data_IF_243616088212
#
_entry.id   IF_243616088212
#
_cell.length_a   1.000
_cell.length_b   1.000
_cell.length_c   1.000
_cell.angle_alpha   90.00
_cell.angle_beta   90.00
_cell.angle_gamma   90.00
#
_symmetry.space_group_name_H-M   'P 1'
#
loop_
_entity.id
_entity.type
_entity.pdbx_description
1 polymer ?
#
# COMPACT_ATOMS: atom_id res chain seq x y z
N UNK A 1 16.06 -5.12 91.47
CA UNK A 1 16.64 -4.80 92.89
C UNK A 1 15.21 -4.43 93.66
N UNK A 2 14.39 -4.01 93.20
CA UNK A 2 13.06 -3.79 93.77
C UNK A 2 12.20 -5.35 94.33
N UNK A 3 12.56 -5.83 93.41
CA UNK A 3 12.11 -7.49 93.74
C UNK A 3 13.10 -8.32 94.52
N UNK A 4 13.92 -8.24 94.83
CA UNK A 4 15.04 -8.51 95.93
C UNK A 4 15.27 -7.91 97.41
N UNK A 5 14.19 -7.27 97.49
CA UNK A 5 14.51 -6.47 99.36
C UNK A 5 15.36 -5.61 99.50
N UNK A 6 16.39 -5.71 98.55
CA UNK A 6 17.21 -4.68 99.00
C UNK A 6 17.57 -3.68 97.68
N UNK A 7 16.29 -2.42 98.21
CA UNK A 7 16.48 -0.95 97.63
C UNK A 7 17.52 -0.19 97.77
N UNK A 8 17.90 0.49 96.52
CA UNK A 8 18.83 1.25 97.11
C UNK A 8 18.62 2.92 97.71
N UNK A 9 18.61 2.83 98.83
CA UNK A 9 17.83 4.05 99.19
C UNK A 9 18.75 5.06 99.49
N UNK A 10 20.18 4.43 99.53
CA UNK A 10 20.95 6.11 99.21
C UNK A 10 22.33 5.49 98.39
N UNK A 11 22.73 6.60 97.65
CA UNK A 11 24.13 6.32 96.78
C UNK A 11 25.10 5.76 97.94
N UNK A 12 25.97 4.80 97.47
CA UNK A 12 27.35 4.10 97.83
C UNK A 12 28.04 5.37 97.67
N UNK A 13 28.71 5.73 99.55
CA UNK A 13 29.79 6.50 99.41
C UNK A 13 30.88 5.71 99.71
N UNK A 14 32.65 5.37 99.22
CA UNK A 14 33.72 5.11 99.98
C UNK A 14 34.45 6.33 99.67
N UNK A 15 34.96 6.18 101.29
CA UNK A 15 35.89 7.63 101.85
C UNK A 15 34.67 8.78 101.77
N UNK A 16 35.21 9.54 101.06
CA UNK A 16 34.62 10.96 100.77
C UNK A 16 33.90 11.60 99.72
N UNK A 17 33.83 10.42 98.57
CA UNK A 17 33.54 10.12 97.35
C UNK A 17 32.15 9.36 97.03
N UNK A 18 31.16 9.74 96.60
CA UNK A 18 29.76 9.17 95.98
C UNK A 18 30.00 8.90 94.86
N UNK A 19 29.80 7.01 94.59
CA UNK A 19 30.63 6.06 93.09
C UNK A 19 28.63 6.46 92.34
N UNK A 20 29.40 6.63 90.90
CA UNK A 20 28.53 6.69 89.77
C UNK A 20 28.01 4.99 89.62
N UNK A 21 27.15 4.40 89.72
CA UNK A 21 27.17 3.43 89.72
C UNK A 21 26.95 2.61 88.40
N UNK A 22 26.77 3.53 87.27
CA UNK A 22 26.48 2.89 86.05
C UNK A 22 27.98 3.25 85.33
N UNK A 23 28.73 4.33 85.62
CA UNK A 23 29.95 4.11 85.39
C UNK A 23 31.33 2.99 85.65
N UNK A 24 30.53 2.64 87.01
CA UNK A 24 31.21 1.32 87.90
C UNK A 24 31.13 0.15 87.11
N UNK A 25 29.86 0.01 86.36
CA UNK A 25 29.35 -1.35 85.96
C UNK A 25 29.63 -0.75 84.37
N UNK A 26 30.22 0.15 84.00
CA UNK A 26 30.63 0.10 82.56
C UNK A 26 31.68 -0.45 82.61
N UNK A 27 32.86 0.09 83.33
CA UNK A 27 34.32 -0.05 83.56
C UNK A 27 34.03 -1.54 83.48
N UNK A 28 33.22 -2.12 84.84
CA UNK A 28 33.91 -3.71 85.05
C UNK A 28 33.22 -4.40 83.70
N UNK A 29 32.11 -4.22 82.95
CA UNK A 29 31.46 -4.87 82.26
C UNK A 29 32.46 -5.02 80.91
N UNK A 30 33.12 -3.83 80.68
CA UNK A 30 34.25 -3.98 79.51
C UNK A 30 35.20 -4.18 80.26
N UNK A 31 35.65 -4.76 80.83
CA UNK A 31 36.96 -5.73 81.77
C UNK A 31 36.56 -7.37 81.25
N UNK A 32 35.12 -7.70 81.02
CA UNK A 32 34.78 -8.89 81.12
C UNK A 32 33.82 -9.50 81.85
N UNK A 33 33.33 -8.16 83.38
CA UNK A 33 32.87 -8.73 84.34
C UNK A 33 33.09 -8.86 85.76
N UNK A 34 32.32 -8.89 86.62
CA UNK A 34 32.96 -8.95 88.20
C UNK A 34 33.94 -9.94 88.27
N UNK A 35 33.63 -11.25 87.50
CA UNK A 35 34.25 -12.37 87.58
C UNK A 35 36.11 -12.25 87.36
N UNK A 36 35.78 -11.74 85.92
CA UNK A 36 37.57 -11.37 84.98
C UNK A 36 38.28 -10.44 85.74
N UNK A 37 37.64 -9.53 86.75
CA UNK A 37 38.56 -8.17 87.36
C UNK A 37 38.76 -9.26 88.58
N UNK A 38 37.92 -9.64 89.30
CA UNK A 38 38.44 -10.47 90.53
C UNK A 38 40.21 -11.22 90.51
N UNK A 39 39.45 -12.20 88.71
CA UNK A 39 41.08 -13.26 88.97
C UNK A 39 42.11 -12.13 88.20
N UNK A 40 42.19 -11.15 87.79
CA UNK A 40 43.19 -10.11 87.83
C UNK A 40 43.54 -8.96 88.70
N UNK A 41 42.66 -8.99 89.84
CA UNK A 41 43.17 -8.50 90.73
C UNK A 41 42.98 -7.02 90.60
N UNK A 42 41.94 -6.54 89.64
CA UNK A 42 42.86 -4.87 88.86
C UNK A 42 41.56 -4.26 89.18
N UNK A 43 40.98 -4.06 90.66
CA UNK A 43 39.96 -3.33 91.22
C UNK A 43 40.56 -2.10 92.15
N UNK A 44 42.15 -2.07 92.22
CA UNK A 44 42.85 -0.79 92.29
C UNK A 44 43.00 0.08 91.11
N UNK A 45 42.90 -0.65 89.94
CA UNK A 45 43.18 0.32 88.94
C UNK A 45 41.34 1.08 88.44
N UNK A 46 40.66 0.11 88.86
CA UNK A 46 38.92 0.49 88.74
C UNK A 46 39.09 1.51 89.82
N UNK A 47 38.92 1.90 90.89
CA UNK A 47 38.94 2.52 92.32
C UNK A 47 40.45 4.24 91.28
N UNK A 48 41.11 4.10 90.85
CA UNK A 48 41.51 4.96 90.27
C UNK A 48 41.36 5.59 89.17
N UNK A 49 40.94 4.93 88.49
CA UNK A 49 39.83 5.37 87.32
C UNK A 49 38.48 6.09 87.52
N UNK A 50 38.40 5.68 88.61
CA UNK A 50 37.19 6.20 89.08
C UNK A 50 37.28 7.85 89.69
N UNK A 51 39.03 8.21 90.26
CA UNK A 51 39.19 9.04 90.47
C UNK A 51 39.23 9.43 92.57
N UNK A 52 39.33 7.90 92.64
CA UNK A 52 39.28 7.36 93.85
C UNK A 52 40.42 7.74 94.54
N UNK A 53 40.80 8.25 95.79
CA UNK A 53 42.20 8.94 96.24
C UNK A 53 42.85 7.39 96.79
N UNK A 54 44.35 6.93 96.17
CA UNK A 54 44.88 5.56 96.39
C UNK A 54 45.39 5.68 98.00
N UNK A 55 45.51 6.61 99.22
CA UNK A 55 45.86 6.88 100.15
C UNK A 55 45.24 5.89 101.54
N UNK A 56 44.05 5.53 101.06
CA UNK A 56 43.30 4.38 101.89
C UNK A 56 43.36 3.12 101.26
N UNK A 57 43.97 2.29 101.95
CA UNK A 57 44.17 0.63 101.04
C UNK A 57 42.96 0.39 101.24
N UNK A 58 42.19 0.21 101.65
CA UNK A 58 40.76 -0.10 101.47
C UNK A 58 39.97 0.35 100.85
N UNK A 59 40.03 1.50 100.28
CA UNK A 59 39.12 1.49 98.87
C UNK A 59 38.56 0.38 97.39
N UNK A 60 39.78 0.11 97.32
CA UNK A 60 39.71 -0.89 96.61
C UNK A 60 38.54 -2.05 96.97
N UNK A 61 38.89 -2.46 97.89
CA UNK A 61 38.02 -3.71 99.24
C UNK A 61 36.70 -3.26 99.12
N UNK A 62 36.19 -1.87 99.34
CA UNK A 62 35.15 -1.41 99.78
C UNK A 62 34.33 -1.27 97.92
N UNK A 63 35.05 -1.08 97.03
CA UNK A 63 34.38 -0.76 96.10
C UNK A 63 33.91 -2.58 94.81
N UNK A 64 35.08 -3.17 95.64
CA UNK A 64 34.22 -4.66 95.39
C UNK A 64 33.10 -5.16 95.96
N UNK A 65 32.91 -5.07 96.87
CA UNK A 65 31.79 -5.27 97.83
C UNK A 65 30.45 -4.45 97.77
N UNK A 66 30.73 -3.17 96.56
CA UNK A 66 29.77 -2.78 96.56
C UNK A 66 29.05 -3.41 95.16
N UNK A 67 29.99 -3.01 94.30
CA UNK A 67 29.83 -4.07 93.39
C UNK A 67 29.21 -5.38 93.29
N UNK A 68 29.51 -6.24 94.26
CA UNK A 68 28.98 -7.83 94.36
C UNK A 68 27.47 -7.63 94.85
N UNK A 69 27.27 -6.53 95.99
CA UNK A 69 26.12 -6.59 96.45
C UNK A 69 25.01 -5.68 95.52
N UNK A 70 25.74 -4.68 94.79
CA UNK A 70 24.46 -4.09 93.99
C UNK A 70 24.17 -3.87 92.69
N UNK A 71 25.12 -4.34 91.49
CA UNK A 71 25.49 -4.86 90.37
C UNK A 71 26.03 -5.87 89.88
N UNK A 72 26.36 -6.90 90.25
CA UNK A 72 26.62 -7.94 89.68
C UNK A 72 25.45 -8.90 89.99
N UNK A 73 24.19 -9.10 90.45
CA UNK A 73 23.03 -9.74 90.73
C UNK A 73 22.13 -9.04 89.11
N UNK A 74 22.35 -7.40 89.00
CA UNK A 74 22.13 -6.89 87.53
C UNK A 74 22.68 -7.84 86.37
N UNK A 75 23.87 -7.36 86.29
CA UNK A 75 25.04 -8.14 85.71
C UNK A 75 24.56 -9.65 84.92
N UNK A 76 24.33 -10.36 86.06
CA UNK A 76 24.18 -11.85 85.51
C UNK A 76 22.43 -11.78 85.10
N UNK A 77 21.30 -10.95 85.82
CA UNK A 77 19.86 -11.23 84.94
C UNK A 77 19.76 -10.07 83.52
N UNK A 78 20.55 -9.30 83.12
CA UNK A 78 20.84 -8.86 82.08
C UNK A 78 21.83 -9.93 80.97
N UNK A 79 22.66 -10.50 81.30
CA UNK A 79 22.81 -11.51 80.36
C UNK A 79 22.21 -13.07 80.18
N UNK A 80 21.56 -13.19 80.82
CA UNK A 80 20.36 -13.90 80.41
C UNK A 80 19.83 -14.23 80.00
N UNK A 81 19.11 -12.35 79.71
CA UNK A 81 18.27 -12.14 78.53
C UNK A 81 18.38 -12.49 77.24
N UNK A 82 19.40 -12.22 77.15
CA UNK A 82 20.34 -11.85 75.89
C UNK A 82 19.70 -12.47 74.58
N UNK A 83 18.88 -12.95 73.84
CA UNK A 83 18.27 -14.18 72.53
C UNK A 83 19.37 -14.08 71.75
N UNK A 84 19.86 -15.60 71.07
CA UNK A 84 20.77 -15.49 70.14
C UNK A 84 20.27 -15.43 68.82
N UNK A 85 21.34 -14.41 68.04
CA UNK A 85 20.63 -14.05 66.54
C UNK A 85 20.59 -14.85 65.34
N UNK A 86 19.26 -15.28 64.98
CA UNK A 86 19.14 -16.06 64.00
C UNK A 86 20.00 -15.99 62.49
N UNK A 87 20.30 -16.74 61.93
CA UNK A 87 20.99 -16.48 60.82
C UNK A 87 19.94 -15.75 59.34
N UNK A 88 20.78 -15.00 58.78
CA UNK A 88 19.96 -14.28 57.85
C UNK A 88 20.21 -14.70 56.54
N UNK A 89 18.87 -14.58 56.41
CA UNK A 89 18.36 -15.56 54.82
C UNK A 89 19.03 -14.75 53.33
N UNK A 90 19.42 -15.46 52.43
CA UNK A 90 20.14 -14.45 51.42
C UNK A 90 19.07 -13.96 50.31
N UNK A 91 19.56 -12.76 50.08
CA UNK A 91 17.70 -12.17 49.70
C UNK A 91 17.86 -13.06 47.72
N UNK A 92 17.11 -13.42 47.71
CA UNK A 92 16.46 -13.85 46.35
C UNK A 92 16.53 -12.73 45.04
N UNK A 93 17.63 -13.05 44.02
CA UNK A 93 17.97 -12.22 43.02
C UNK A 93 16.34 -12.80 42.21
N UNK A 94 15.78 -11.84 41.87
CA UNK A 94 15.09 -11.52 40.38
C UNK A 94 15.72 -10.82 39.47
N UNK A 95 15.59 -12.04 38.75
CA UNK A 95 15.81 -11.27 37.24
C UNK A 95 15.56 -10.37 36.56
N UNK A 96 15.61 -9.23 35.97
CA UNK A 96 14.79 -7.51 35.70
C UNK A 96 14.91 -8.42 34.44
N UNK A 97 13.67 -8.38 33.23
CA UNK A 97 12.84 -8.46 32.45
C UNK A 97 12.66 -7.40 31.92
N UNK A 98 13.47 -6.67 30.66
CA UNK A 98 13.23 -5.92 30.11
C UNK A 98 11.88 -5.84 28.43
N UNK A 99 11.36 -5.34 28.20
CA UNK A 99 10.83 -5.50 27.07
C UNK A 99 11.82 -4.28 26.04
N UNK A 100 11.79 -4.80 24.96
CA UNK A 100 12.62 -4.28 23.94
C UNK A 100 11.73 -3.10 23.04
N UNK A 101 12.16 -2.13 23.66
CA UNK A 101 10.99 -0.13 23.53
C UNK A 101 12.41 -0.01 22.08
N UNK A 102 13.08 -0.21 22.05
CA UNK A 102 13.77 0.60 21.18
C UNK A 102 14.45 -0.48 19.61
N UNK A 103 14.69 0.19 18.58
CA UNK A 103 15.40 -0.83 17.59
C UNK A 103 17.02 0.09 17.71
N UNK A 104 17.77 -0.75 17.86
CA UNK A 104 18.96 -0.34 17.87
C UNK A 104 19.32 1.10 18.42
N UNK A 105 18.33 0.84 19.81
CA UNK A 105 18.80 1.91 20.46
C UNK A 105 18.23 3.40 19.95
N UNK A 106 17.54 3.38 19.11
CA UNK A 106 16.69 4.48 18.85
C UNK A 106 15.27 4.58 18.76
N UNK A 107 14.52 4.82 19.11
CA UNK A 107 12.76 4.95 18.94
C UNK A 107 12.32 5.26 17.62
N UNK A 108 12.18 3.95 16.84
CA UNK A 108 11.37 4.44 15.65
C UNK A 108 10.23 5.40 15.37
N UNK A 109 9.68 5.24 16.68
CA UNK A 109 8.37 6.03 16.56
C UNK A 109 8.75 8.06 16.37
N UNK A 110 9.90 7.84 16.82
CA UNK A 110 10.16 9.79 16.46
C UNK A 110 10.38 9.97 14.96
N UNK A 111 10.74 8.96 14.61
CA UNK A 111 11.02 9.40 13.29
C UNK A 111 9.53 9.50 12.18
N UNK A 112 8.59 8.81 13.12
CA UNK A 112 7.25 8.99 12.30
C UNK A 112 6.74 10.00 11.69
N UNK A 113 6.87 11.15 12.43
CA UNK A 113 6.75 12.56 12.40
C UNK A 113 7.64 13.30 11.00
N UNK A 114 7.07 13.71 10.50
CA UNK A 114 7.57 14.26 8.73
C UNK A 114 8.29 15.65 9.38
N UNK A 115 9.62 15.42 9.82
CA UNK A 115 10.44 16.72 10.47
C UNK A 115 10.62 17.03 9.30
N UNK A 116 10.81 16.99 7.69
CA UNK A 116 11.36 17.35 6.93
C UNK A 116 10.16 18.21 5.81
N UNK A 117 9.97 19.87 5.78
CA UNK A 117 8.99 20.02 5.11
C UNK A 117 9.78 20.40 3.80
N UNK A 118 9.21 19.40 2.90
CA UNK A 118 9.76 19.25 1.33
C UNK A 118 10.22 20.58 0.69
N UNK A 119 11.46 20.65 0.40
CA UNK A 119 11.95 21.94 -0.27
C UNK A 119 12.26 22.19 -1.98
N UNK A 120 11.00 21.47 -1.97
CA UNK A 120 10.59 21.39 -3.40
C UNK A 120 9.99 22.51 -3.71
N UNK A 121 10.62 23.47 -4.88
CA UNK A 121 9.66 24.47 -4.97
C UNK A 121 8.56 24.35 -5.60
N UNK A 122 7.50 25.22 -5.59
CA UNK A 122 5.91 25.62 -6.06
C UNK A 122 5.86 25.84 -7.08
N UNK A 123 5.22 26.02 -7.83
CA UNK A 123 4.76 26.68 -9.22
C UNK A 123 4.98 28.32 -9.35
N UNK A 124 4.06 28.79 -8.15
CA UNK A 124 4.29 29.73 -7.45
C UNK A 124 5.80 30.89 -6.96
N UNK A 125 6.91 29.59 -7.01
CA UNK A 125 8.49 30.37 -6.72
C UNK A 125 8.62 30.16 -8.14
N UNK A 126 8.65 29.60 -8.75
CA UNK A 126 9.83 29.28 -10.38
C UNK A 126 9.74 30.41 -11.13
N UNK A 127 8.49 31.92 -10.58
CA UNK A 127 8.17 32.77 -11.71
C UNK A 127 7.98 33.13 -13.15
N UNK A 128 8.69 33.85 -14.00
CA UNK A 128 8.41 33.82 -15.42
C UNK A 128 8.65 32.28 -16.12
N UNK A 129 7.78 31.60 -16.44
CA UNK A 129 8.40 29.76 -17.26
C UNK A 129 8.31 30.28 -18.60
N UNK A 130 9.59 30.55 -19.05
CA UNK A 130 9.58 30.41 -20.62
C UNK A 130 9.62 28.72 -21.39
N UNK A 131 8.51 29.11 -22.11
CA UNK A 131 7.84 27.38 -22.95
C UNK A 131 9.14 27.15 -23.99
N UNK A 132 9.74 28.16 -24.50
CA UNK A 132 10.75 28.19 -25.54
C UNK A 132 12.31 27.79 -24.78
N UNK A 133 12.70 28.35 -23.82
CA UNK A 133 13.69 27.56 -23.22
C UNK A 133 13.87 26.28 -22.50
N UNK A 134 12.44 26.49 -22.03
CA UNK A 134 12.50 24.71 -21.64
C UNK A 134 12.81 23.28 -22.85
N UNK A 135 11.90 24.14 -24.08
CA UNK A 135 11.92 23.10 -25.50
C UNK A 135 13.47 23.26 -25.86
N UNK A 136 14.38 23.96 -25.61
CA UNK A 136 15.72 23.95 -26.13
C UNK A 136 16.20 23.31 -24.92
N UNK A 137 16.27 23.31 -23.48
CA UNK A 137 16.86 22.61 -22.31
C UNK A 137 16.59 20.80 -23.03
N UNK A 138 15.04 20.70 -23.23
CA UNK A 138 14.96 19.49 -23.87
C UNK A 138 15.71 19.35 -24.83
N UNK A 139 15.88 19.93 -26.00
CA UNK A 139 16.73 19.67 -27.22
C UNK A 139 18.30 19.66 -26.67
N UNK A 140 18.80 20.35 -25.63
CA UNK A 140 20.53 20.51 -25.37
C UNK A 140 20.74 18.57 -25.55
N UNK A 141 20.13 17.58 -25.12
CA UNK A 141 20.39 16.65 -24.10
C UNK A 141 21.15 16.71 -23.18
N UNK A 142 21.50 17.91 -22.44
CA UNK A 142 22.17 17.38 -21.01
C UNK A 142 21.28 17.26 -20.01
N UNK A 143 21.35 16.24 -19.44
CA UNK A 143 20.50 15.42 -18.36
C UNK A 143 20.23 16.21 -17.17
N UNK A 144 20.78 17.65 -17.10
CA UNK A 144 20.23 17.93 -15.63
C UNK A 144 19.57 19.32 -16.34
N UNK A 145 19.79 19.70 -17.22
CA UNK A 145 19.05 20.74 -17.98
C UNK A 145 17.65 19.61 -18.31
N UNK A 146 17.24 18.83 -18.95
CA UNK A 146 15.97 17.73 -19.61
C UNK A 146 15.69 17.59 -18.27
N UNK A 147 15.95 17.12 -17.10
CA UNK A 147 15.51 16.88 -15.65
C UNK A 147 14.85 17.71 -15.41
N UNK A 148 15.40 19.02 -15.52
CA UNK A 148 14.74 20.49 -14.71
C UNK A 148 13.79 20.77 -15.76
N UNK A 149 13.67 20.70 -16.68
CA UNK A 149 12.74 21.28 -17.96
C UNK A 149 11.43 20.15 -17.83
N UNK A 150 12.16 18.72 -17.54
CA UNK A 150 10.92 17.98 -17.33
C UNK A 150 10.39 17.85 -15.98
N UNK A 151 10.86 18.72 -14.86
CA UNK A 151 10.00 18.94 -13.80
C UNK A 151 9.97 19.93 -13.96
N UNK A 152 9.91 20.85 -14.39
CA UNK A 152 9.09 22.30 -14.33
C UNK A 152 7.57 21.63 -15.68
N UNK A 153 7.93 20.96 -16.39
CA UNK A 153 6.35 20.79 -17.35
C UNK A 153 5.66 19.60 -16.97
N UNK A 154 5.98 19.10 -15.79
CA UNK A 154 5.01 18.12 -14.94
C UNK A 154 4.63 18.91 -13.85
N UNK A 155 5.03 19.63 -13.11
CA UNK A 155 4.36 20.64 -12.24
C UNK A 155 3.45 21.48 -12.93
N UNK A 156 4.10 22.29 -14.19
CA UNK A 156 3.25 22.73 -14.93
C UNK A 156 1.48 22.20 -14.89
N UNK A 157 1.64 20.79 -15.69
CA UNK A 157 0.54 20.13 -16.30
C UNK A 157 -0.31 19.49 -14.87
N UNK A 158 0.25 19.28 -13.89
CA UNK A 158 -0.28 19.00 -12.58
C UNK A 158 -1.59 20.01 -12.37
N UNK A 159 -0.67 21.28 -11.86
CA UNK A 159 -1.43 22.78 -11.45
C UNK A 159 -2.69 22.66 -12.51
N UNK A 160 -3.70 22.78 -12.02
CA UNK A 160 -5.06 23.25 -13.21
C UNK A 160 -4.96 24.50 -13.69
N UNK A 161 -3.81 25.49 -13.18
CA UNK A 161 -3.98 26.82 -13.48
C UNK A 161 -3.48 27.25 -14.68
N UNK A 162 -2.55 26.20 -14.95
CA UNK A 162 -1.08 26.16 -15.79
C UNK A 162 -1.23 25.59 -17.15
N UNK A 163 -2.49 25.66 -17.83
CA UNK A 163 -2.99 25.07 -18.79
C UNK A 163 -2.10 25.20 -19.65
N UNK A 164 -1.10 23.84 -20.48
CA UNK A 164 -0.31 24.24 -21.80
C UNK A 164 -1.70 23.81 -22.99
N UNK A 165 -1.80 24.78 -24.12
CA UNK A 165 -2.03 24.61 -25.15
C UNK A 165 -1.19 23.97 -26.22
N UNK A 166 -1.06 22.47 -26.36
CA UNK A 166 -0.45 22.00 -27.14
C UNK A 166 -0.14 22.55 -28.55
N UNK A 167 -1.42 23.18 -29.12
CA UNK A 167 -1.47 23.92 -30.08
C UNK A 167 -0.26 24.95 -30.58
N UNK A 168 -0.40 25.57 -29.48
CA UNK A 168 0.56 26.69 -29.42
C UNK A 168 2.15 26.23 -28.94
N UNK A 169 2.05 25.04 -28.88
CA UNK A 169 3.17 24.72 -28.05
C UNK A 169 3.91 23.35 -29.13
N UNK A 170 4.01 23.43 -30.24
CA UNK A 170 4.03 22.06 -31.31
C UNK A 170 5.48 22.08 -31.01
N UNK A 171 6.64 22.36 -31.30
CA UNK A 171 7.81 22.71 -30.81
C UNK A 171 8.19 21.60 -29.80
N UNK A 172 7.57 21.89 -28.78
CA UNK A 172 7.63 21.31 -27.33
C UNK A 172 7.44 19.49 -27.48
N UNK A 173 6.29 19.51 -27.72
CA UNK A 173 5.95 18.37 -28.02
C UNK A 173 6.35 17.81 -29.23
N UNK A 174 7.14 18.15 -30.22
CA UNK A 174 8.19 17.52 -30.87
C UNK A 174 9.54 16.99 -30.00
N UNK A 175 9.44 18.04 -29.67
CA UNK A 175 10.69 17.71 -28.81
C UNK A 175 10.95 16.81 -27.33
N UNK A 176 9.51 16.10 -27.06
CA UNK A 176 9.00 15.70 -26.19
C UNK A 176 9.05 13.89 -26.79
N UNK A 177 8.53 13.92 -27.97
CA UNK A 177 8.44 12.69 -28.88
C UNK A 177 9.49 12.04 -28.95
N UNK A 178 10.70 13.24 -29.70
CA UNK A 178 11.90 12.82 -29.95
C UNK A 178 12.65 12.30 -28.79
N UNK A 179 12.38 12.71 -27.88
CA UNK A 179 13.02 11.94 -26.53
C UNK A 179 12.44 10.92 -26.55
N UNK A 180 11.05 10.21 -26.44
CA UNK A 180 10.22 9.61 -26.27
C UNK A 180 10.79 8.40 -27.20
N UNK A 181 11.27 8.61 -29.00
CA UNK A 181 11.93 8.23 -29.69
C UNK A 181 13.52 7.17 -28.93
N UNK A 182 14.17 8.59 -29.09
CA UNK A 182 15.70 7.84 -28.81
C UNK A 182 15.86 7.34 -27.35
N UNK A 183 14.55 7.09 -26.55
CA UNK A 183 14.68 6.29 -25.19
C UNK A 183 13.98 4.52 -25.90
N UNK A 184 12.73 4.86 -26.76
CA UNK A 184 12.59 3.43 -27.77
C UNK A 184 13.74 2.98 -28.37
N UNK A 185 14.59 3.67 -28.75
CA UNK A 185 15.86 2.91 -29.70
C UNK A 185 16.24 2.18 -28.50
N UNK A 186 16.85 3.15 -27.36
CA UNK A 186 17.75 2.53 -25.97
C UNK A 186 17.15 1.26 -25.66
N UNK A 187 15.58 1.16 -25.41
CA UNK A 187 15.48 0.41 -25.00
C UNK A 187 15.30 -1.12 -25.78
N UNK A 188 14.92 -1.26 -27.10
CA UNK A 188 15.41 -2.13 -28.15
C UNK A 188 16.83 -2.63 -28.01
N UNK A 189 17.75 -1.69 -27.75
CA UNK A 189 18.79 -1.95 -27.94
C UNK A 189 19.51 -3.23 -26.70
N UNK A 190 18.72 -2.74 -25.36
CA UNK A 190 18.84 -3.63 -24.24
C UNK A 190 18.74 -4.69 -24.12
N UNK A 191 19.35 -6.21 -23.78
CA UNK A 191 18.82 -7.34 -23.67
C UNK A 191 18.06 -7.67 -22.19
N UNK A 192 17.43 -6.85 -21.66
CA UNK A 192 16.70 -6.95 -20.49
C UNK A 192 14.78 -7.77 -21.40
N UNK A 193 15.09 -7.43 -22.18
CA UNK A 193 13.66 -7.94 -22.78
C UNK A 193 13.61 -9.37 -23.33
N UNK A 194 14.72 -10.11 -22.74
CA UNK A 194 14.67 -11.65 -22.40
C UNK A 194 13.99 -11.87 -21.39
N UNK A 195 13.48 -13.34 -21.66
CA UNK A 195 12.63 -13.91 -20.51
C UNK A 195 12.83 -13.66 -19.41
N UNK A 196 11.87 -13.68 -18.19
CA UNK A 196 11.90 -13.75 -17.13
C UNK A 196 12.98 -14.49 -15.73
N UNK A 197 13.39 -15.60 -16.68
CA UNK A 197 13.91 -16.84 -15.58
C UNK A 197 15.77 -16.30 -15.01
N UNK A 198 16.14 -15.31 -15.98
CA UNK A 198 17.42 -15.69 -16.23
C UNK A 198 17.73 -13.93 -15.81
N UNK A 199 17.84 -13.47 -15.04
CA UNK A 199 17.53 -12.22 -14.75
C UNK A 199 18.73 -11.74 -13.46
N UNK A 200 19.91 -11.71 -13.68
CA UNK A 200 20.67 -10.96 -12.70
C UNK A 200 20.74 -9.52 -11.55
N UNK A 201 20.41 -9.66 -10.25
CA UNK A 201 20.09 -8.16 -9.47
C UNK A 201 21.03 -7.05 -9.92
N UNK A 202 22.19 -7.07 -10.58
CA UNK A 202 22.92 -6.49 -11.37
C UNK A 202 22.22 -5.91 -12.20
N UNK A 203 21.74 -6.23 -13.57
CA UNK A 203 20.95 -5.77 -14.93
C UNK A 203 19.26 -4.96 -13.71
N UNK A 204 18.64 -5.65 -12.83
CA UNK A 204 17.75 -5.10 -12.32
C UNK A 204 17.99 -3.63 -12.19
N UNK A 205 19.51 -3.61 -11.79
CA UNK A 205 19.66 -2.24 -11.24
C UNK A 205 20.10 -1.55 -12.22
N UNK A 206 20.46 -1.28 -13.01
CA UNK A 206 21.00 -0.71 -14.67
C UNK A 206 19.78 -0.18 -15.05
N UNK A 207 18.62 -1.29 -15.60
CA UNK A 207 17.13 -0.76 -15.75
C UNK A 207 16.51 0.01 -15.12
N UNK A 208 17.16 0.27 -13.80
CA UNK A 208 16.22 0.92 -12.77
C UNK A 208 16.90 2.33 -12.52
N UNK A 209 17.98 2.89 -13.11
CA UNK A 209 18.84 3.91 -12.98
C UNK A 209 18.46 5.15 -13.91
N UNK A 210 17.83 5.92 -13.51
CA UNK A 210 17.95 7.39 -14.12
C UNK A 210 17.26 8.00 -15.78
N UNK A 211 17.47 7.09 -16.52
CA UNK A 211 16.66 6.96 -17.90
C UNK A 211 15.51 6.54 -17.46
N UNK A 212 15.00 5.68 -16.94
CA UNK A 212 13.57 5.29 -17.10
C UNK A 212 12.27 6.20 -16.16
N UNK A 213 13.10 7.03 -15.25
CA UNK A 213 12.46 7.97 -14.29
C UNK A 213 11.70 9.28 -15.64
N UNK A 214 12.94 9.81 -17.07
CA UNK A 214 12.76 10.79 -17.54
C UNK A 214 11.74 10.69 -18.64
N UNK A 215 11.53 9.24 -19.08
CA UNK A 215 10.30 8.72 -20.07
C UNK A 215 8.84 8.60 -19.01
N UNK A 216 8.87 8.31 -17.76
CA UNK A 216 7.87 8.56 -16.98
C UNK A 216 7.41 9.88 -17.05
N UNK A 217 8.00 11.01 -16.80
CA UNK A 217 7.94 12.36 -16.91
C UNK A 217 7.26 12.78 -18.39
N UNK A 218 7.76 12.48 -19.25
CA UNK A 218 7.23 12.67 -20.96
C UNK A 218 5.92 12.24 -20.84
N UNK A 219 5.63 11.04 -20.45
CA UNK A 219 4.32 10.32 -20.78
C UNK A 219 3.34 10.97 -19.81
N UNK A 220 3.51 11.38 -18.41
CA UNK A 220 2.97 11.99 -17.36
C UNK A 220 2.46 13.21 -18.12
N UNK A 221 3.42 13.95 -18.75
CA UNK A 221 3.07 15.57 -19.21
C UNK A 221 2.21 15.11 -20.27
N UNK A 222 1.94 14.34 -21.28
CA UNK A 222 1.41 14.29 -22.45
C UNK A 222 0.35 13.48 -21.78
N UNK A 223 -0.08 12.92 -20.82
CA UNK A 223 -1.04 12.25 -19.66
C UNK A 223 -2.08 13.33 -19.52
N UNK A 224 -1.49 14.72 -18.66
CA UNK A 224 -2.07 15.19 -17.43
C UNK A 224 -2.63 16.45 -18.24
N UNK A 225 -2.19 16.63 -19.58
CA UNK A 225 -2.62 18.19 -20.24
C UNK A 225 -3.97 17.46 -20.90
N UNK A 226 -4.26 16.19 -21.34
CA UNK A 226 -5.47 15.73 -22.08
C UNK A 226 -6.72 15.78 -21.14
N UNK A 227 -6.80 16.68 -20.53
CA UNK A 227 -8.06 16.85 -19.89
C UNK A 227 -8.45 17.89 -20.74
N UNK A 228 -8.10 19.02 -21.91
CA UNK A 228 -8.21 19.42 -22.66
C UNK A 228 -8.67 18.95 -24.01
N UNK A 229 -9.64 19.09 -24.32
CA UNK A 229 -9.92 18.56 -25.69
C UNK A 229 -9.54 19.27 -26.76
N UNK A 230 -9.22 20.47 -26.88
CA UNK A 230 -8.10 20.62 -28.20
C UNK A 230 -6.77 19.68 -28.02
N UNK A 231 -6.23 19.81 -26.97
CA UNK A 231 -5.06 18.54 -26.69
C UNK A 231 -5.90 17.65 -27.07
N UNK A 232 -6.09 17.13 -26.95
CA UNK A 232 -7.33 15.63 -27.53
C UNK A 232 -6.99 15.87 -29.00
N UNK A 233 -7.71 16.49 -29.20
CA UNK A 233 -7.98 16.73 -31.49
C UNK A 233 -6.46 17.05 -31.72
N UNK A 234 -5.71 17.26 -31.02
CA UNK A 234 -4.36 17.97 -31.60
C UNK A 234 -3.61 16.56 -31.38
N UNK A 235 -3.29 15.76 -30.85
CA UNK A 235 -2.59 14.80 -30.39
C UNK A 235 -3.56 13.65 -31.41
N UNK A 236 -4.50 13.38 -31.40
CA UNK A 236 -5.25 12.58 -32.75
C UNK A 236 -4.59 12.97 -33.98
N UNK A 237 -4.84 14.26 -34.38
CA UNK A 237 -4.38 14.82 -35.80
C UNK A 237 -3.30 14.54 -35.94
N UNK A 238 -2.45 14.14 -35.42
CA UNK A 238 -0.85 13.72 -35.43
C UNK A 238 -0.31 12.15 -35.73
N UNK A 239 -0.44 11.58 -37.27
CA UNK A 239 -0.24 10.40 -36.80
C UNK A 239 1.17 10.06 -36.77
N UNK A 240 2.35 11.12 -36.68
CA UNK A 240 3.72 10.74 -36.03
C UNK A 240 3.53 10.11 -34.84
N UNK A 241 2.61 11.25 -33.67
CA UNK A 241 2.46 10.86 -32.47
C UNK A 241 1.84 9.87 -31.90
N UNK A 242 0.84 9.41 -32.71
CA UNK A 242 0.33 8.48 -32.66
C UNK A 242 0.84 6.89 -32.87
N UNK A 243 1.98 6.96 -34.13
CA UNK A 243 2.45 5.26 -34.15
C UNK A 243 3.89 5.71 -33.08
N UNK A 244 4.03 6.61 -32.82
CA UNK A 244 5.31 6.30 -31.66
C UNK A 244 4.74 6.10 -30.19
N UNK A 245 3.61 6.39 -30.08
CA UNK A 245 2.93 5.79 -28.85
C UNK A 245 2.59 4.94 -28.94
N UNK A 246 2.30 4.12 -29.78
CA UNK A 246 2.06 2.30 -30.35
C UNK A 246 3.05 1.81 -30.32
N UNK A 247 4.23 2.29 -30.88
CA UNK A 247 5.27 1.55 -31.06
C UNK A 247 6.07 1.06 -28.93
N UNK A 248 5.93 2.11 -28.81
CA UNK A 248 6.22 1.87 -27.00
C UNK A 248 4.84 1.33 -26.33
N UNK A 249 3.56 1.41 -26.43
CA UNK A 249 3.04 0.78 -26.09
C UNK A 249 3.12 -0.76 -26.04
N UNK A 250 3.86 -1.24 -27.75
CA UNK A 250 3.71 -2.65 -27.91
C UNK A 250 5.21 -3.17 -27.50
N UNK A 251 5.63 -2.40 -26.77
CA UNK A 251 7.19 -2.56 -25.59
C UNK A 251 7.10 -3.52 -24.15
N UNK A 252 7.18 -4.69 -24.23
CA UNK A 252 6.95 -5.55 -23.05
C UNK A 252 5.04 -6.17 -23.07
N UNK A 253 5.27 -6.41 -21.72
CA UNK A 253 3.82 -6.91 -21.04
C UNK A 253 3.71 -6.42 -19.81
N UNK A 254 2.65 -7.00 -19.62
CA UNK A 254 1.65 -6.13 -18.11
C UNK A 254 2.60 -7.37 -17.19
N UNK A 255 3.00 -8.57 -17.82
CA UNK A 255 4.12 -9.05 -16.54
C UNK A 255 5.20 -9.11 -16.23
N UNK A 256 5.75 -8.13 -17.46
CA UNK A 256 6.99 -7.64 -16.99
C UNK A 256 7.44 -7.07 -15.63
N UNK A 257 9.18 -7.62 -15.51
CA UNK A 257 9.81 -7.31 -14.29
C UNK A 257 9.87 -5.61 -14.18
N UNK A 258 9.62 -5.06 -15.41
CA UNK A 258 10.16 -3.43 -15.29
C UNK A 258 9.04 -2.93 -14.92
N UNK A 259 8.94 -2.41 -13.50
CA UNK A 259 7.47 -1.75 -12.85
C UNK A 259 7.72 0.09 -13.72
N UNK A 260 8.46 0.43 -14.41
CA UNK A 260 8.51 1.60 -15.13
C UNK A 260 8.04 1.72 -16.62
N UNK A 261 8.50 0.78 -17.20
CA UNK A 261 7.66 0.66 -18.61
C UNK A 261 6.60 -0.32 -18.46
N UNK A 262 6.21 -0.39 -17.26
CA UNK A 262 4.90 -0.94 -16.95
C UNK A 262 3.46 0.57 -16.65
N UNK A 263 4.39 1.54 -15.62
CA UNK A 263 3.57 2.80 -15.71
C UNK A 263 3.81 3.48 -16.66
N UNK A 264 4.70 3.63 -17.96
CA UNK A 264 4.35 4.44 -18.82
C UNK A 264 3.72 3.58 -19.94
N UNK A 265 3.50 2.25 -19.44
CA UNK A 265 2.58 1.79 -20.95
C UNK A 265 0.71 1.78 -20.20
N UNK A 266 0.62 2.59 -18.70
CA UNK A 266 -0.56 2.71 -18.25
C UNK A 266 -0.98 3.89 -18.66
N UNK A 267 0.23 5.10 -18.54
CA UNK A 267 0.10 6.21 -18.77
C UNK A 267 0.06 6.70 -20.49
N UNK A 268 0.10 5.33 -21.76
CA UNK A 268 -0.45 5.75 -22.49
C UNK A 268 -1.54 4.92 -22.64
N UNK A 269 -2.10 3.84 -22.08
CA UNK A 269 -3.55 3.32 -21.81
C UNK A 269 -4.14 4.85 -21.49
N UNK A 270 -4.01 5.80 -20.45
CA UNK A 270 -4.88 6.62 -20.29
C UNK A 270 -5.09 7.56 -21.21
N UNK A 271 -3.63 8.02 -21.89
CA UNK A 271 -3.99 9.04 -23.32
C UNK A 271 -4.63 8.42 -24.59
N UNK A 272 -4.58 6.53 -24.78
CA UNK A 272 -5.87 6.15 -25.89
C UNK A 272 -7.14 5.81 -25.45
N UNK A 273 -7.45 6.26 -23.78
CA UNK A 273 -8.83 6.37 -23.86
C UNK A 273 -9.45 7.78 -23.97
N UNK A 274 -8.56 8.47 -24.14
CA UNK A 274 -8.51 9.82 -24.33
C UNK A 274 -9.14 10.42 -25.58
N UNK A 275 -8.38 9.81 -26.18
CA UNK A 275 -8.35 10.32 -27.85
C UNK A 275 -8.72 9.22 -28.78
N UNK A 276 -9.47 7.99 -28.45
CA UNK A 276 -9.53 6.97 -29.29
C UNK A 276 -10.55 7.23 -29.65
N UNK A 277 -11.42 7.63 -29.69
CA UNK A 277 -12.85 8.06 -30.63
C UNK A 277 -12.40 8.85 -32.04
N UNK A 278 -11.62 9.71 -31.80
CA UNK A 278 -10.54 10.91 -32.78
C UNK A 278 -9.29 9.84 -33.58
N UNK A 279 -9.04 9.02 -32.72
CA UNK A 279 -7.62 8.08 -33.41
C UNK A 279 -8.05 7.18 -35.18
N UNK A 280 -7.05 7.91 -35.68
CA UNK A 280 -6.98 7.04 -37.15
C UNK A 280 -6.14 6.22 -36.92
N UNK A 281 -6.42 4.49 -37.36
CA UNK A 281 -5.23 3.91 -37.23
C UNK A 281 -4.33 3.23 -38.78
N UNK A 282 -3.27 4.17 -38.81
CA UNK A 282 -2.92 4.04 -40.51
C UNK A 282 -2.34 3.22 -40.93
N UNK A 283 -1.49 2.24 -39.85
CA UNK A 283 -0.91 1.33 -40.44
C UNK A 283 -1.44 -0.21 -39.91
N UNK A 284 -1.09 -1.55 -40.28
CA UNK A 284 -1.97 -2.50 -39.90
C UNK A 284 -1.29 -3.42 -38.94
N UNK A 285 0.12 -2.93 -38.96
CA UNK A 285 1.02 -3.01 -37.89
C UNK A 285 1.13 -2.65 -36.82
N UNK A 286 0.75 -1.16 -36.89
CA UNK A 286 0.07 -0.35 -35.55
C UNK A 286 -0.97 -0.95 -35.17
N UNK A 287 -2.41 -1.16 -35.59
CA UNK A 287 -3.02 -1.87 -35.61
C UNK A 287 -2.95 -3.37 -34.27
N UNK A 288 -2.15 -4.33 -35.04
CA UNK A 288 -1.78 -5.39 -34.62
C UNK A 288 -1.09 -4.90 -32.73
N UNK A 289 -0.17 -3.81 -32.77
CA UNK A 289 0.38 -3.79 -31.89
C UNK A 289 -0.39 -3.05 -30.63
N UNK A 290 -1.68 -2.45 -30.73
CA UNK A 290 -2.48 -1.99 -30.12
C UNK A 290 -3.04 -2.46 -29.60
N UNK A 291 -4.42 -3.48 -29.91
CA UNK A 291 -5.01 -4.32 -30.02
C UNK A 291 -4.63 -5.49 -29.19
N UNK A 292 -3.02 -6.14 -29.69
CA UNK A 292 -2.35 -7.24 -28.75
C UNK A 292 -1.89 -6.51 -27.31
N UNK A 293 -1.53 -5.31 -27.33
CA UNK A 293 -1.28 -4.47 -25.88
C UNK A 293 -3.05 -4.40 -25.11
N UNK A 294 -3.64 -3.99 -25.32
CA UNK A 294 -4.90 -3.86 -25.23
C UNK A 294 -5.45 -5.11 -24.57
N UNK A 295 -5.18 -6.28 -25.67
CA UNK A 295 -5.76 -8.05 -24.60
C UNK A 295 -4.73 -8.06 -23.82
N UNK A 296 -3.32 -7.72 -23.65
CA UNK A 296 -2.87 -7.98 -22.57
C UNK A 296 -2.94 -7.32 -20.89
N UNK A 297 -3.32 -6.02 -21.48
CA UNK A 297 -3.92 -5.45 -19.96
C UNK A 297 -5.38 -5.95 -19.68
N UNK A 298 -6.47 -6.21 -20.69
CA UNK A 298 -7.44 -6.77 -20.53
C UNK A 298 -6.93 -7.99 -19.38
N UNK A 299 -6.50 -9.36 -20.13
CA UNK A 299 -6.18 -10.37 -19.28
C UNK A 299 -5.08 -10.25 -17.88
N UNK A 300 -4.32 -9.26 -18.16
CA UNK A 300 -3.00 -9.49 -17.13
C UNK A 300 -3.05 -8.04 -15.89
N UNK A 301 -3.73 -7.30 -16.45
CA UNK A 301 -3.68 -5.86 -15.72
C UNK A 301 -4.94 -6.12 -14.16
N UNK A 302 -4.90 -5.23 -13.11
CA UNK A 302 -5.68 -5.21 -12.42
C UNK A 302 -7.09 -4.30 -12.76
N UNK A 303 -8.01 -4.17 -11.74
CA UNK A 303 -9.68 -3.94 -12.52
C UNK A 303 -9.70 -2.57 -12.81
N UNK A 304 -8.67 -1.61 -12.33
CA UNK A 304 -8.94 -0.53 -12.92
C UNK A 304 -7.97 -0.42 -14.05
N UNK A 305 -7.15 -0.84 -14.61
CA UNK A 305 -6.55 -0.61 -16.32
C UNK A 305 -7.60 -1.45 -17.30
N UNK A 306 -7.63 -2.54 -16.64
CA UNK A 306 -8.61 -3.67 -17.18
C UNK A 306 -10.01 -2.71 -18.09
N UNK A 307 -10.89 -1.97 -16.91
CA UNK A 307 -11.81 -1.17 -17.19
C UNK A 307 -11.57 -0.11 -18.20
N UNK A 308 -10.17 0.37 -17.80
CA UNK A 308 -9.92 1.62 -18.97
C UNK A 308 -9.51 0.58 -20.31
N UNK A 309 -9.08 -0.20 -20.43
CA UNK A 309 -8.87 -1.10 -21.92
C UNK A 309 -9.77 -1.51 -22.52
N UNK A 310 -11.28 -1.62 -21.56
CA UNK A 310 -12.47 -2.11 -22.50
C UNK A 310 -12.72 -0.97 -22.73
N UNK A 311 -12.72 0.27 -22.37
CA UNK A 311 -13.34 2.17 -22.59
C UNK A 311 -12.09 2.21 -23.80
N UNK A 312 -11.09 2.15 -23.89
CA UNK A 312 -10.19 2.47 -25.24
C UNK A 312 -10.48 2.01 -26.09
N UNK A 313 -10.53 0.18 -26.11
CA UNK A 313 -11.38 -0.78 -27.50
C UNK A 313 -12.45 -0.05 -27.95
N UNK A 314 -13.36 0.14 -27.08
CA UNK A 314 -14.43 0.84 -27.47
C UNK A 314 -15.07 1.66 -28.61
N UNK A 315 -13.81 3.22 -27.98
CA UNK A 315 -13.85 4.18 -28.56
C UNK A 315 -12.81 3.93 -29.61
N UNK A 316 -11.81 2.96 -29.74
CA UNK A 316 -10.95 2.74 -30.97
C UNK A 316 -12.06 2.08 -32.38
N UNK A 317 -12.37 1.41 -32.10
CA UNK A 317 -13.91 1.08 -32.59
C UNK A 317 -14.87 1.69 -33.15
N UNK A 318 -15.31 2.71 -32.71
CA UNK A 318 -15.91 3.96 -33.53
C UNK A 318 -15.81 4.05 -34.63
N UNK A 319 -14.78 4.57 -35.15
CA UNK A 319 -14.35 5.18 -36.87
C UNK A 319 -14.53 3.62 -37.77
N UNK A 320 -15.05 3.90 -38.69
CA UNK A 320 -15.09 2.89 -39.53
C UNK A 320 -14.20 2.10 -39.91
N UNK A 321 -12.83 3.09 -40.79
CA UNK A 321 -11.44 2.61 -40.87
C UNK A 321 -10.94 1.63 -40.39
N UNK A 322 -10.98 2.32 -38.72
CA UNK A 322 -9.92 1.28 -37.27
C UNK A 322 -11.15 0.27 -37.47
N UNK A 323 -12.11 -0.07 -37.70
CA UNK A 323 -12.80 -1.34 -37.28
C UNK A 323 -12.83 -2.44 -38.60
N UNK A 324 -12.56 -2.00 -39.91
CA UNK A 324 -11.58 -2.81 -40.87
C UNK A 324 -10.54 -3.00 -40.69
N UNK A 325 -9.61 -2.16 -40.41
CA UNK A 325 -8.25 -2.31 -39.93
C UNK A 325 -7.96 -3.42 -38.70
N UNK A 326 -8.74 -3.43 -37.46
CA UNK A 326 -8.59 -4.22 -36.69
C UNK A 326 -9.21 -5.71 -37.06
N UNK A 327 -10.71 -5.79 -38.16
CA UNK A 327 -11.18 -7.08 -38.17
C UNK A 327 -9.95 -7.88 -39.45
N UNK A 328 -9.48 -6.89 -40.27
CA UNK A 328 -8.12 -7.43 -40.88
C UNK A 328 -7.15 -8.39 -40.14
N UNK A 329 -6.83 -7.61 -39.12
CA UNK A 329 -5.43 -7.79 -38.37
C UNK A 329 -5.77 -9.19 -36.95
N UNK A 330 -7.16 -9.02 -37.05
CA UNK A 330 -7.65 -9.68 -35.54
C UNK A 330 -8.70 -11.10 -35.73
N UNK A 331 -9.23 -11.07 -36.93
CA UNK A 331 -10.23 -11.82 -37.21
C UNK A 331 -9.98 -13.73 -37.13
N UNK A 332 -8.93 -14.29 -36.90
CA UNK A 332 -8.04 -15.52 -36.58
C UNK A 332 -8.56 -15.58 -35.16
N UNK A 333 -8.05 -14.63 -34.34
CA UNK A 333 -8.56 -14.64 -32.81
C UNK A 333 -9.36 -14.69 -32.10
N UNK A 334 -9.76 -15.43 -31.86
CA UNK A 334 -10.78 -15.90 -30.75
C UNK A 334 -10.97 -15.53 -29.29
N UNK A 335 -9.47 -15.28 -29.24
CA UNK A 335 -9.64 -14.58 -27.63
C UNK A 335 -10.17 -13.10 -27.32
N UNK A 336 -10.29 -12.50 -28.38
CA UNK A 336 -10.74 -10.95 -28.12
C UNK A 336 -11.98 -11.39 -27.26
N UNK A 337 -13.13 -11.71 -28.32
CA UNK A 337 -14.34 -11.96 -28.05
C UNK A 337 -14.53 -13.14 -26.66
N UNK A 338 -13.80 -13.95 -26.26
CA UNK A 338 -13.94 -14.51 -25.25
C UNK A 338 -13.49 -13.70 -23.97
N UNK A 339 -12.37 -12.49 -23.67
CA UNK A 339 -11.94 -12.24 -22.86
C UNK A 339 -12.91 -10.64 -22.53
N UNK A 340 -13.61 -10.26 -23.97
CA UNK A 340 -14.64 -9.16 -23.68
C UNK A 340 -16.10 -10.06 -23.03
N UNK A 341 -16.38 -11.08 -23.52
CA UNK A 341 -17.35 -11.61 -22.19
C UNK A 341 -17.25 -12.10 -20.66
N UNK A 342 -15.73 -12.18 -20.65
CA UNK A 342 -15.20 -12.05 -19.03
C UNK A 342 -15.48 -10.86 -18.47
N UNK A 343 -15.78 -9.53 -19.23
CA UNK A 343 -15.63 -8.53 -18.51
C UNK A 343 -17.24 -8.02 -18.21
N UNK A 344 -18.49 -9.16 -18.80
CA UNK A 344 -19.78 -8.67 -18.84
C UNK A 344 -20.47 -9.74 -17.36
N UNK A 345 -21.33 -9.44 -16.30
CA UNK A 345 -21.54 -10.14 -15.36
C UNK A 345 -22.68 -10.50 -15.55
N UNK A 346 -22.44 -12.20 -15.71
CA UNK A 346 -23.74 -12.89 -16.69
C UNK A 346 -24.32 -13.31 -15.33
N UNK A 347 -24.01 -13.56 -14.62
CA UNK A 347 -24.34 -14.55 -13.39
C UNK A 347 -24.64 -13.44 -12.18
N UNK A 348 -24.14 -12.21 -12.15
CA UNK A 348 -24.35 -11.66 -11.03
C UNK A 348 -25.33 -9.87 -10.89
N UNK A 349 -26.49 -9.65 -11.71
CA UNK A 349 -26.86 -8.36 -12.61
C UNK A 349 -27.12 -7.45 -11.67
N UNK A 350 -26.66 -7.79 -9.88
CA UNK A 350 -26.77 -7.35 -9.37
C UNK A 350 -25.71 -6.17 -9.01
N UNK A 351 -24.10 -6.58 -9.26
CA UNK A 351 -23.12 -5.75 -9.84
C UNK A 351 -23.49 -4.59 -10.18
N UNK A 352 -24.54 -4.74 -11.70
CA UNK A 352 -24.91 -3.83 -12.67
C UNK A 352 -25.36 -2.56 -12.22
N UNK A 353 -25.98 -2.68 -10.72
CA UNK A 353 -26.53 -1.84 -10.14
C UNK A 353 -25.18 -0.78 -9.61
N UNK A 354 -24.70 -0.87 -9.95
CA UNK A 354 -22.73 0.12 -9.29
C UNK A 354 -22.89 0.64 -10.76
N UNK A 355 -22.55 1.92 -10.93
CA UNK A 355 -22.16 2.69 -11.91
C UNK A 355 -21.07 2.44 -12.80
N UNK A 356 -20.13 2.35 -12.21
CA UNK A 356 -18.66 1.37 -12.49
C UNK A 356 -18.83 0.63 -13.11
N UNK A 357 -19.89 -0.86 -12.99
CA UNK A 357 -19.64 -2.28 -13.57
C UNK A 357 -20.79 -2.01 -14.46
N UNK A 358 -21.63 -1.39 -14.54
CA UNK A 358 -22.31 -0.92 -15.38
C UNK A 358 -21.92 -0.56 -17.05
N UNK A 359 -20.96 0.64 -16.60
CA UNK A 359 -20.30 1.52 -17.61
C UNK A 359 -19.32 0.87 -18.00
N UNK A 360 -18.69 -0.33 -17.59
CA UNK A 360 -17.73 -1.74 -18.69
C UNK A 360 -18.14 -2.44 -18.99
N UNK A 361 -19.65 -3.13 -18.86
CA UNK A 361 -20.47 -3.86 -19.20
C UNK A 361 -20.86 -3.05 -20.84
N UNK A 362 -20.99 -1.86 -20.74
CA UNK A 362 -21.61 -1.21 -21.73
C UNK A 362 -20.44 -1.01 -22.82
N UNK A 363 -19.50 -0.09 -22.30
CA UNK A 363 -18.05 -0.46 -22.64
C UNK A 363 -17.86 -1.80 -23.48
N UNK A 364 -18.05 -3.15 -23.15
CA UNK A 364 -17.66 -4.24 -23.71
C UNK A 364 -18.35 -4.38 -25.02
N UNK A 365 -19.91 -4.43 -24.61
CA UNK A 365 -20.96 -4.24 -25.67
C UNK A 365 -20.86 -3.62 -26.48
N UNK A 366 -20.00 -2.28 -26.65
CA UNK A 366 -20.14 -1.63 -27.29
C UNK A 366 -19.04 -1.62 -28.52
N UNK A 367 -18.06 -2.15 -27.75
CA UNK A 367 -16.71 -2.65 -28.69
C UNK A 367 -16.99 -3.97 -29.44
N UNK A 368 -18.05 -5.06 -28.84
CA UNK A 368 -18.57 -6.21 -29.14
C UNK A 368 -19.55 -6.14 -30.48
N UNK A 369 -20.56 -4.96 -30.37
CA UNK A 369 -21.25 -4.14 -31.25
C UNK A 369 -20.89 -3.69 -32.49
N UNK A 370 -19.37 -2.45 -32.05
CA UNK A 370 -18.61 -1.99 -33.25
C UNK A 370 -18.06 -2.75 -33.94
N UNK A 371 -17.50 -3.96 -33.37
CA UNK A 371 -16.48 -4.98 -33.94
C UNK A 371 -17.32 -6.26 -35.08
N UNK A 372 -18.75 -6.25 -34.98
CA UNK A 372 -19.60 -7.52 -35.21
C UNK A 372 -20.18 -6.56 -36.31
N UNK A 373 -20.37 -5.85 -36.56
CA UNK A 373 -21.32 -4.98 -37.55
C UNK A 373 -20.57 -4.74 -38.69
N UNK A 374 -19.29 -5.11 -38.88
CA UNK A 374 -18.22 -5.12 -40.51
C UNK A 374 -18.07 -6.37 -40.39
N UNK A 375 -18.56 -7.84 -39.60
CA UNK A 375 -17.98 -8.88 -40.11
C UNK A 375 -19.17 -9.47 -41.25
N UNK A 376 -18.39 -9.87 -42.32
CA UNK A 376 -18.67 -10.61 -43.52
C UNK A 376 -19.40 -12.00 -43.17
N UNK A 377 -20.22 -12.83 -43.91
CA UNK A 377 -21.37 -14.04 -43.86
C UNK A 377 -20.67 -14.70 -43.43
N UNK A 378 -19.14 -15.24 -43.49
CA UNK A 378 -18.46 -16.37 -42.46
C UNK A 378 -17.90 -16.19 -41.54
N UNK A 379 -17.74 -14.54 -41.56
CA UNK A 379 -17.20 -14.10 -39.93
C UNK A 379 -18.46 -13.94 -38.98
N UNK A 380 -19.47 -13.71 -39.02
CA UNK A 380 -20.19 -13.82 -38.36
C UNK A 380 -20.90 -15.07 -38.35
N UNK A 381 -20.62 -16.17 -38.95
CA UNK A 381 -20.53 -17.45 -38.28
C UNK A 381 -19.87 -18.15 -37.60
N UNK A 382 -18.54 -17.69 -37.41
CA UNK A 382 -17.97 -17.86 -36.83
C UNK A 382 -17.43 -17.47 -35.24
N UNK A 383 -18.11 -16.18 -34.85
CA UNK A 383 -18.20 -15.01 -33.96
C UNK A 383 -19.50 -16.23 -33.15
N UNK A 384 -20.75 -16.35 -34.29
CA UNK A 384 -21.85 -17.10 -33.25
C UNK A 384 -21.37 -18.38 -33.10
N UNK A 385 -20.63 -19.39 -33.61
CA UNK A 385 -20.11 -20.27 -32.77
C UNK A 385 -18.91 -20.38 -31.71
N UNK A 386 -18.95 -19.01 -31.08
CA UNK A 386 -18.36 -18.67 -29.75
C UNK A 386 -19.02 -19.20 -28.63
N UNK A 387 -18.60 -20.28 -28.12
CA UNK A 387 -19.21 -21.04 -27.32
C UNK A 387 -19.95 -19.95 -26.43
N UNK A 388 -21.25 -20.37 -26.04
CA UNK A 388 -21.96 -19.52 -24.93
C UNK A 388 -22.02 -18.15 -25.24
N UNK A 389 -21.73 -17.70 -26.46
CA UNK A 389 -21.84 -16.01 -26.70
C UNK A 389 -23.21 -15.45 -27.19
N UNK A 390 -24.10 -16.43 -28.20
CA UNK A 390 -25.21 -15.94 -28.31
C UNK A 390 -26.44 -15.76 -27.34
N UNK A 391 -26.32 -16.99 -26.32
CA UNK A 391 -26.94 -17.15 -25.61
C UNK A 391 -26.49 -17.09 -23.93
N UNK A 392 -25.65 -16.55 -23.90
CA UNK A 392 -24.92 -15.45 -23.11
C UNK A 392 -25.87 -13.99 -22.92
N UNK A 393 -25.81 -13.14 -24.41
CA UNK A 393 -26.53 -12.06 -24.80
C UNK A 393 -27.95 -12.37 -24.93
N UNK A 394 -28.44 -13.50 -25.47
CA UNK A 394 -30.01 -13.49 -24.81
C UNK A 394 -30.18 -13.65 -23.65
N UNK A 395 -29.60 -14.66 -22.37
CA UNK A 395 -30.19 -14.42 -21.46
C UNK A 395 -30.13 -13.41 -20.27
N UNK A 396 -28.97 -12.46 -20.62
CA UNK A 396 -28.54 -11.10 -19.85
C UNK A 396 -29.77 -10.16 -20.97
N UNK A 397 -30.26 -10.07 -21.94
CA UNK A 397 -31.20 -9.17 -22.43
C UNK A 397 -32.56 -10.17 -21.77
N UNK A 398 -32.67 -10.99 -21.42
CA UNK A 398 -34.41 -11.10 -20.83
C UNK A 398 -34.30 -11.17 -19.42
N UNK A 399 -32.86 -11.52 -18.81
CA UNK A 399 -33.04 -11.07 -16.95
C UNK A 399 -32.73 -9.81 -17.11
N UNK A 400 -32.47 -8.98 -17.71
CA UNK A 400 -32.20 -7.24 -17.71
C UNK A 400 -34.04 -6.72 -17.79
N UNK A 401 -34.33 -7.56 -18.49
CA UNK A 401 -36.14 -7.01 -19.09
C UNK A 401 -37.05 -7.31 -18.08
N UNK A 402 -36.68 -7.99 -17.40
CA UNK A 402 -37.81 -9.35 -16.16
C UNK A 402 -38.16 -6.95 -15.35
N UNK A 403 -39.60 -7.20 -15.60
CA UNK A 403 -40.34 -5.82 -14.89
C UNK A 403 -39.97 -6.04 -13.48
N UNK A 404 -39.84 -6.86 -12.68
CA UNK A 404 -39.17 -6.76 -11.29
C UNK A 404 -38.49 -6.22 -11.07
N UNK A 405 -36.82 -5.73 -11.76
CA UNK A 405 -36.31 -4.88 -11.73
C UNK A 405 -36.67 -3.64 -11.75
N UNK A 406 -36.09 -2.33 -10.40
CA UNK A 406 -36.65 -0.97 -10.45
C UNK A 406 -35.82 -0.42 -11.51
N UNK A 407 -34.87 -0.89 -11.99
CA UNK A 407 -33.80 -0.57 -12.67
C UNK A 407 -33.54 -0.19 -14.37
N UNK A 408 -34.80 -0.99 -14.84
CA UNK A 408 -35.13 -1.13 -16.23
C UNK A 408 -34.77 -0.29 -17.01
N UNK A 409 -34.74 1.22 -16.83
CA UNK A 409 -34.43 2.47 -17.35
C UNK A 409 -32.90 2.44 -17.62
N UNK A 410 -32.46 1.99 -16.79
CA UNK A 410 -30.84 2.34 -16.67
C UNK A 410 -30.03 1.09 -17.79
N UNK A 411 -30.64 -0.11 -17.81
CA UNK A 411 -30.74 -1.12 -18.80
C UNK A 411 -30.79 -1.15 -20.02
N UNK A 412 -32.27 -0.12 -20.50
CA UNK A 412 -32.15 -0.16 -21.61
C UNK A 412 -31.66 0.27 -22.73
N UNK A 413 -30.75 1.12 -22.74
CA UNK A 413 -29.70 1.08 -23.61
C UNK A 413 -28.46 -0.30 -24.10
N UNK A 414 -27.83 -0.56 -22.78
CA UNK A 414 -27.56 -1.98 -23.46
C UNK A 414 -28.05 -3.05 -23.85
N UNK A 415 -29.36 -2.82 -23.36
CA UNK A 415 -30.29 -4.18 -24.03
C UNK A 415 -30.62 -3.85 -25.44
N UNK A 416 -30.76 -2.40 -25.86
CA UNK A 416 -30.74 -2.03 -27.11
C UNK A 416 -29.73 -2.70 -27.98
N UNK A 417 -28.54 -1.93 -27.40
CA UNK A 417 -26.89 -2.50 -27.99
C UNK A 417 -27.09 -3.85 -28.51
N UNK A 418 -27.41 -4.18 -27.61
CA UNK A 418 -26.93 -6.37 -27.51
C UNK A 418 -28.21 -6.48 -28.55
N UNK A 419 -29.17 -6.32 -28.42
CA UNK A 419 -29.97 -7.16 -29.72
C UNK A 419 -29.73 -6.25 -31.21
N UNK A 420 -29.53 -5.10 -31.41
CA UNK A 420 -28.81 -5.03 -32.72
C UNK A 420 -27.32 -5.61 -32.76
N UNK A 421 -26.80 -6.28 -31.89
CA UNK A 421 -25.45 -7.19 -32.14
C UNK A 421 -26.32 -8.59 -32.58
N UNK A 422 -27.32 -9.07 -31.84
CA UNK A 422 -27.88 -10.35 -32.29
C UNK A 422 -28.50 -10.18 -33.77
N UNK A 423 -28.91 -9.15 -33.78
CA UNK A 423 -29.91 -8.59 -35.04
C UNK A 423 -28.45 -8.98 -35.98
N UNK A 424 -27.42 -8.60 -36.23
CA UNK A 424 -26.18 -8.20 -37.34
C UNK A 424 -25.83 -9.72 -37.58
N UNK A 425 -25.80 -10.60 -35.90
CA UNK A 425 -24.98 -11.90 -36.27
C UNK A 425 -26.43 -13.01 -36.57
N UNK A 426 -27.92 -12.67 -36.53
CA UNK A 426 -28.81 -13.97 -36.86
C UNK A 426 -28.28 -13.64 -38.53
N UNK A 427 -28.18 -12.37 -38.86
CA UNK A 427 -28.33 -12.35 -40.56
C UNK A 427 -27.57 -13.30 -41.33
N UNK A 428 -27.91 -14.54 -41.75
CA UNK A 428 -27.66 -16.00 -42.09
C UNK A 428 -26.25 -17.10 -41.29
N UNK A 429 -26.98 -17.16 -40.44
CA UNK A 429 -26.84 -18.14 -39.34
C UNK A 429 -27.77 -18.32 -39.08
N UNK A 430 -28.72 -18.72 -39.48
CA UNK A 430 -30.32 -18.97 -39.09
C UNK A 430 -30.25 -20.69 -38.26
N UNK A 431 -29.44 -21.81 -38.90
CA UNK A 431 -29.22 -23.09 -38.03
C UNK A 431 -28.85 -22.77 -36.66
N UNK A 432 -27.79 -22.08 -36.43
CA UNK A 432 -27.43 -21.57 -34.81
C UNK A 432 -28.20 -20.85 -34.19
N UNK A 433 -28.93 -19.94 -34.64
CA UNK A 433 -29.83 -19.11 -33.85
C UNK A 433 -31.01 -20.32 -33.76
N UNK A 434 -31.60 -21.26 -34.43
CA UNK A 434 -32.34 -22.06 -34.67
C UNK A 434 -32.52 -22.80 -33.18
N UNK A 435 -31.83 -23.18 -32.76
CA UNK A 435 -31.39 -24.48 -31.70
C UNK A 435 -31.16 -23.10 -30.54
N UNK A 436 -31.13 -21.77 -30.59
CA UNK A 436 -31.59 -21.02 -29.25
C UNK A 436 -32.43 -20.54 -29.25
N UNK A 437 -33.42 -20.25 -30.07
CA UNK A 437 -34.87 -19.67 -30.06
C UNK A 437 -35.69 -20.85 -29.84
N UNK A 438 -35.78 -22.10 -29.64
CA UNK A 438 -36.44 -22.78 -28.91
C UNK A 438 -36.52 -22.80 -27.11
N UNK A 439 -35.57 -22.34 -26.76
CA UNK A 439 -35.51 -22.10 -25.93
C UNK A 439 -35.83 -21.02 -25.11
N UNK A 440 -35.53 -19.92 -25.97
CA UNK A 440 -36.11 -18.51 -25.83
C UNK A 440 -37.52 -18.40 -25.74
N UNK A 441 -38.24 -19.02 -27.10
CA UNK A 441 -39.93 -19.17 -26.40
C UNK A 441 -40.08 -19.32 -25.26
N UNK A 442 -39.71 -20.40 -25.00
CA UNK A 442 -40.13 -20.86 -23.45
C UNK A 442 -39.88 -20.20 -22.01
N UNK A 443 -38.73 -18.81 -22.57
CA UNK A 443 -38.34 -17.88 -21.58
C UNK A 443 -39.36 -16.95 -21.66
N UNK A 444 -39.47 -16.12 -22.68
CA UNK A 444 -40.62 -15.17 -23.50
C UNK A 444 -41.91 -15.47 -22.39
N UNK A 445 -42.64 -16.61 -22.58
CA UNK A 445 -43.98 -17.17 -22.26
C UNK A 445 -43.81 -17.16 -20.28
N UNK A 446 -42.61 -17.39 -20.08
CA UNK A 446 -42.43 -17.29 -18.76
C UNK A 446 -42.02 -16.05 -17.36
N UNK A 447 -41.62 -15.37 -18.46
CA UNK A 447 -41.33 -13.69 -17.79
C UNK A 447 -42.13 -12.47 -18.17
N UNK A 448 -41.93 -11.93 -17.62
CA UNK A 448 -43.14 -10.52 -17.90
C UNK A 448 -42.23 -9.42 -17.79
N UNK A 449 -41.53 -9.69 -19.67
CA UNK A 449 -40.48 -8.71 -20.48
C UNK A 449 -41.30 -7.27 -20.81
N UNK A 450 -40.56 -6.44 -20.85
CA UNK A 450 -40.81 -4.86 -21.32
C UNK A 450 -41.25 -5.36 -22.71
N UNK A 451 -42.13 -3.82 -23.34
CA UNK A 451 -42.87 -3.98 -24.98
C UNK A 451 -42.06 -3.71 -25.62
N UNK A 452 -40.49 -3.46 -25.46
CA UNK A 452 -39.79 -2.95 -26.48
C UNK A 452 -38.90 -3.93 -26.27
N UNK A 453 -38.83 -4.15 -25.83
CA UNK A 453 -37.42 -5.93 -26.10
C UNK A 453 -38.35 -7.08 -26.38
N UNK A 454 -39.63 -7.03 -25.83
CA UNK A 454 -40.14 -8.41 -26.50
C UNK A 454 -40.97 -7.96 -27.63
N UNK A 455 -40.79 -6.79 -28.27
CA UNK A 455 -41.08 -6.40 -29.86
C UNK A 455 -39.71 -6.62 -30.76
N UNK A 456 -39.23 -6.46 -30.34
CA UNK A 456 -37.24 -6.52 -31.28
C UNK A 456 -37.09 -8.55 -31.02
N UNK A 457 -37.23 -8.51 -29.80
CA UNK A 457 -37.32 -10.05 -29.72
C UNK A 457 -38.10 -10.81 -30.76
N UNK A 458 -39.28 -10.65 -31.08
CA UNK A 458 -40.39 -11.20 -32.07
C UNK A 458 -39.58 -10.95 -33.56
N UNK A 459 -39.70 -9.40 -33.63
CA UNK A 459 -38.71 -9.75 -34.97
C UNK A 459 -37.66 -10.33 -35.33
N UNK A 460 -36.40 -10.64 -34.37
CA UNK A 460 -35.55 -11.41 -34.46
C UNK A 460 -36.28 -12.86 -35.01
N UNK A 461 -37.25 -13.59 -33.65
CA UNK A 461 -38.08 -14.79 -34.38
C UNK A 461 -38.62 -14.59 -35.83
N UNK A 462 -39.20 -13.48 -35.90
CA UNK A 462 -39.85 -13.25 -37.41
C UNK A 462 -38.94 -13.29 -38.64
N UNK A 463 -37.83 -12.75 -38.16
CA UNK A 463 -36.86 -12.59 -39.45
C UNK A 463 -36.48 -13.89 -39.73
N UNK A 464 -35.86 -14.77 -38.80
CA UNK A 464 -35.94 -16.23 -39.03
C UNK A 464 -36.82 -17.08 -39.75
N UNK A 465 -38.14 -16.72 -39.39
CA UNK A 465 -39.50 -17.51 -40.47
C UNK A 465 -39.56 -17.04 -42.14
N UNK A 466 -38.85 -16.05 -41.89
CA UNK A 466 -39.28 -15.51 -43.29
C UNK A 466 -38.10 -15.70 -44.65
N UNK A 467 -37.23 -16.63 -44.08
CA UNK A 467 -35.65 -16.74 -44.98
C UNK A 467 -36.10 -18.52 -45.10
N UNK A 468 -36.31 -19.16 -44.22
CA UNK A 468 -36.59 -20.78 -44.21
C UNK A 468 -38.13 -20.69 -45.51
#
# INVERSE_FOLDING_TARGET
>A
MSKRNTPITQLPQIGSQVINLWVLYSMVAGLGGMSQVNKDAAWPQVAKSLGLSDTDANVPWALKNCYAKLLFPFEQAYLSQAKPLLPMEKPRLEPQIRSVESYGGVDLRLFQQPVLKSLQPRLGDLGHIDIHALTMSLKSSLRMEMINALNVLSMLTVERNGSLLLEQCGDLLEALMDLLVDFLEKLSQSPALGNSDDMSYSRFYEASHVESCQVQDTTVIAKDDLYLFENQRFIAGQPQIVNTLTEYFGVGGCKGINMCLLENRKNILVIFSNIGSMMHLVSLDATRLIIKSLIDFLENAGDTYSSLAVETLAKITVPYGNRTAIFEVFFTDREIFSILLKHIPFDNLRLLTQEKELVVAEMAILALQNICSIADTQSRRRISEIPGLVLSLMRLTIKMSERTLPTFDLFRPLCGKILETLKVLSVGNEDIFGHHLDRFVNLLTSSCLDAFVTSELIRLSNAHVRNI
#
